data_IF_271001679856
#
_entry.id   IF_271001679856
#
_cell.length_a   1.000
_cell.length_b   1.000
_cell.length_c   1.000
_cell.angle_alpha   90.00
_cell.angle_beta   90.00
_cell.angle_gamma   90.00
#
_symmetry.space_group_name_H-M   'P 1'
#
loop_
_entity.id
_entity.type
_entity.pdbx_description
1 polymer ?
#
# COMPACT_ATOMS: atom_id res chain seq x y z
N UNK A 1 -3.14 15.22 5.99
CA UNK A 1 -3.02 16.16 4.59
C UNK A 1 -1.59 15.42 4.14
N UNK A 2 -1.24 14.98 3.02
CA UNK A 2 0.11 14.17 2.51
C UNK A 2 0.07 13.04 1.98
N UNK A 3 -1.37 12.36 1.41
CA UNK A 3 -1.91 11.93 0.54
C UNK A 3 -2.06 12.35 -1.07
N UNK A 4 -1.42 11.41 -1.75
CA UNK A 4 -1.63 11.66 -3.46
C UNK A 4 -3.09 12.23 -3.65
N UNK A 5 -3.84 11.15 -3.88
CA UNK A 5 -5.23 11.18 -4.06
C UNK A 5 -6.21 10.67 -2.56
N UNK A 6 -6.27 9.76 -2.15
CA UNK A 6 -7.35 9.17 -1.69
C UNK A 6 -6.41 8.36 -0.65
N UNK A 7 -7.11 8.03 0.80
CA UNK A 7 -6.59 6.84 1.74
C UNK A 7 -7.11 5.31 1.85
N UNK A 8 -6.20 4.51 1.33
CA UNK A 8 -5.76 3.35 0.92
C UNK A 8 -6.53 2.76 2.07
N UNK A 9 -6.85 2.69 2.80
CA UNK A 9 -7.91 1.73 3.61
C UNK A 9 -9.47 2.48 3.67
N UNK A 10 -9.84 3.71 3.07
CA UNK A 10 -11.24 4.21 2.73
C UNK A 10 -10.88 5.67 3.18
N UNK A 11 -12.49 6.28 3.27
CA UNK A 11 -13.06 7.62 3.88
C UNK A 11 -12.80 7.51 5.19
N UNK A 12 -12.02 8.45 5.67
CA UNK A 12 -11.17 8.43 7.13
C UNK A 12 -11.15 7.32 7.49
N UNK A 13 -10.05 6.64 6.78
CA UNK A 13 -10.13 4.66 7.58
C UNK A 13 -11.35 4.05 7.37
N UNK A 14 -12.27 4.23 6.90
CA UNK A 14 -13.55 3.53 7.21
C UNK A 14 -13.47 2.63 5.88
N UNK A 15 -12.91 0.83 5.52
CA UNK A 15 -13.21 0.17 4.93
C UNK A 15 -14.10 -0.26 3.89
N UNK A 16 -14.63 0.73 4.10
CA UNK A 16 -16.17 0.72 2.72
C UNK A 16 -15.40 0.93 1.69
N UNK A 17 -15.80 -0.25 0.11
CA UNK A 17 -15.18 0.11 -0.70
C UNK A 17 -16.28 1.25 -2.14
N UNK A 18 -17.67 0.95 -1.56
CA UNK A 18 -18.49 1.52 -1.80
C UNK A 18 -18.26 3.57 -1.98
N UNK A 19 -18.05 3.83 -0.82
CA UNK A 19 -17.51 4.82 -0.12
C UNK A 19 -16.49 5.17 -0.93
N UNK A 20 -15.37 4.59 -0.85
CA UNK A 20 -13.82 4.76 -1.47
C UNK A 20 -14.08 4.93 -2.62
N UNK A 21 -15.02 4.54 -3.33
CA UNK A 21 -15.44 4.76 -5.20
C UNK A 21 -15.64 5.88 -5.57
N UNK A 22 -16.36 6.58 -4.22
CA UNK A 22 -16.82 8.42 -4.40
C UNK A 22 -15.71 8.92 -4.42
N UNK A 23 -14.46 8.80 -3.22
CA UNK A 23 -13.36 9.66 -3.45
C UNK A 23 -12.35 9.45 -4.28
N UNK A 24 -12.38 8.65 -4.61
CA UNK A 24 -11.68 7.95 -6.02
C UNK A 24 -12.18 9.08 -7.20
N UNK A 25 -13.07 8.46 -7.55
CA UNK A 25 -13.58 9.30 -8.87
C UNK A 25 -13.78 11.00 -8.86
N UNK A 26 -13.77 11.67 -7.72
CA UNK A 26 -13.40 12.71 -7.43
C UNK A 26 -12.13 13.47 -6.96
N UNK A 27 -11.26 12.55 -6.57
CA UNK A 27 -9.73 13.17 -6.62
C UNK A 27 -9.04 12.67 -7.87
N UNK A 28 -9.65 12.19 -8.82
CA UNK A 28 -8.77 12.03 -10.06
C UNK A 28 -9.55 12.76 -10.96
N UNK A 29 -10.86 12.54 -10.96
CA UNK A 29 -11.18 13.76 -11.83
C UNK A 29 -10.72 15.12 -11.53
N UNK A 30 -10.43 15.70 -10.52
CA UNK A 30 -9.43 17.02 -10.29
C UNK A 30 -8.43 17.00 -10.75
N UNK A 31 -7.90 15.68 -11.23
CA UNK A 31 -6.57 15.73 -11.59
C UNK A 31 -6.86 14.79 -13.44
N UNK A 32 -7.56 15.34 -13.65
CA UNK A 32 -8.02 15.18 -15.24
C UNK A 32 -7.87 13.58 -16.10
N UNK A 33 -8.46 12.72 -14.96
CA UNK A 33 -8.54 11.65 -15.35
C UNK A 33 -10.17 11.18 -14.90
N UNK A 34 -10.52 10.07 -16.41
CA UNK A 34 -12.13 10.25 -16.55
C UNK A 34 -12.10 8.75 -15.46
N UNK A 35 -13.28 7.97 -15.35
CA UNK A 35 -13.53 7.06 -15.27
C UNK A 35 -12.68 5.66 -15.57
N UNK A 36 -12.46 5.66 -17.00
CA UNK A 36 -11.66 4.79 -17.76
C UNK A 36 -10.44 5.00 -17.35
N UNK A 37 -9.58 5.89 -17.86
CA UNK A 37 -8.40 6.15 -17.31
C UNK A 37 -8.55 5.97 -15.98
N UNK A 38 -8.82 6.03 -14.51
CA UNK A 38 -8.85 5.89 -13.49
C UNK A 38 -8.63 4.23 -12.88
N UNK A 39 -9.64 3.50 -13.65
CA UNK A 39 -9.54 2.39 -13.77
C UNK A 39 -8.28 1.62 -14.06
N UNK A 40 -7.68 1.66 -15.52
CA UNK A 40 -6.40 1.48 -15.79
C UNK A 40 -5.39 2.07 -15.68
N UNK A 41 -5.31 2.89 -14.57
CA UNK A 41 -3.98 3.42 -13.92
C UNK A 41 -4.15 2.70 -12.38
N UNK A 42 -5.32 2.37 -12.34
CA UNK A 42 -5.08 1.92 -10.66
C UNK A 42 -4.85 0.03 -10.73
N UNK A 43 -5.56 -0.05 -11.89
CA UNK A 43 -5.25 -2.11 -12.26
C UNK A 43 -4.30 -2.37 -12.84
N UNK A 44 -3.20 -1.55 -13.65
CA UNK A 44 -2.38 -1.32 -14.30
C UNK A 44 -1.14 -0.87 -13.40
N UNK A 45 -0.93 0.21 -12.63
CA UNK A 45 -0.20 0.13 -11.59
C UNK A 45 0.41 -1.39 -10.34
N UNK A 46 -1.68 -1.20 -10.11
CA UNK A 46 -1.28 -2.66 -9.09
C UNK A 46 -0.97 -4.00 -10.01
N UNK A 47 -0.63 -4.18 -10.80
CA UNK A 47 -0.55 -5.41 -11.51
C UNK A 47 1.01 -5.59 -11.18
N UNK A 48 1.63 -4.80 -11.14
CA UNK A 48 2.81 -4.73 -9.96
C UNK A 48 3.45 -4.45 -8.77
N UNK A 49 4.80 -5.14 -8.45
CA UNK A 49 4.87 -5.00 -7.33
C UNK A 49 3.97 -5.27 -6.04
N UNK A 50 4.08 -5.03 -5.02
CA UNK A 50 3.51 -5.07 -3.48
C UNK A 50 3.73 -3.28 -2.55
N UNK A 51 2.81 -3.85 -1.76
CA UNK A 51 2.95 -2.52 -0.69
C UNK A 51 3.66 -3.47 0.71
N UNK A 52 3.96 -2.32 1.68
CA UNK A 52 4.88 -2.94 2.76
C UNK A 52 4.70 -2.22 3.86
N UNK A 53 4.17 -3.12 4.92
CA UNK A 53 3.95 -3.38 6.27
C UNK A 53 3.93 -4.62 7.23
N UNK A 54 5.70 -4.99 7.50
CA UNK A 54 5.60 -6.02 7.84
C UNK A 54 5.78 -5.88 9.48
N UNK A 55 5.84 -4.81 10.07
CA UNK A 55 5.85 -4.79 11.47
C UNK A 55 4.91 -3.29 11.57
N UNK A 56 4.82 -2.86 13.23
CA UNK A 56 3.79 -1.50 13.48
C UNK A 56 4.50 -0.23 13.11
N UNK A 57 3.71 0.40 12.61
CA UNK A 57 4.43 1.99 12.30
C UNK A 57 5.60 2.22 13.29
N UNK A 58 5.15 2.35 14.25
CA UNK A 58 5.94 2.54 15.37
C UNK A 58 7.65 2.78 15.12
N UNK A 59 8.19 1.89 14.31
CA UNK A 59 9.12 1.71 14.02
C UNK A 59 9.46 2.17 13.32
N UNK A 60 9.30 2.90 12.47
CA UNK A 60 9.45 4.07 11.20
C UNK A 60 9.68 5.04 11.80
N UNK A 61 11.24 6.05 11.57
CA UNK A 61 11.70 7.43 11.95
C UNK A 61 11.12 8.10 11.17
N UNK A 62 11.55 9.10 11.35
CA UNK A 62 11.13 11.14 10.96
C UNK A 62 11.53 10.91 9.52
N UNK A 63 11.04 11.14 8.58
CA UNK A 63 10.82 11.80 7.12
C UNK A 63 12.17 12.38 6.97
N UNK A 64 12.55 12.83 5.66
CA UNK A 64 13.59 12.82 5.01
C UNK A 64 13.80 14.05 5.91
N UNK A 65 13.08 15.25 5.93
CA UNK A 65 13.18 16.96 6.14
C UNK A 65 13.65 17.07 7.63
N UNK A 66 12.91 15.91 8.47
CA UNK A 66 13.25 15.68 9.89
C UNK A 66 14.36 15.12 10.67
N UNK A 67 15.05 13.89 9.54
CA UNK A 67 15.92 13.08 9.38
C UNK A 67 16.83 13.60 9.88
N UNK A 68 17.55 13.50 11.04
CA UNK A 68 19.53 13.51 11.48
C UNK A 68 20.06 13.27 10.58
N UNK A 69 21.47 14.65 10.19
CA UNK A 69 22.38 14.59 8.78
C UNK A 69 22.68 13.54 8.57
N UNK A 70 23.45 12.75 9.50
CA UNK A 70 23.82 11.32 9.33
C UNK A 70 23.26 10.23 8.31
N UNK A 71 21.83 10.68 8.00
CA UNK A 71 21.25 9.45 7.06
C UNK A 71 21.32 10.47 5.90
N UNK A 72 21.94 11.26 5.18
CA UNK A 72 22.33 12.00 4.08
C UNK A 72 21.19 12.06 3.10
N UNK A 73 20.34 12.67 3.72
CA UNK A 73 19.05 13.11 3.00
C UNK A 73 17.84 11.65 2.78
N UNK A 74 18.62 10.55 3.29
CA UNK A 74 17.07 9.49 3.51
C UNK A 74 16.01 9.91 4.73
N UNK A 75 15.88 8.90 4.88
CA UNK A 75 14.78 9.09 6.05
C UNK A 75 13.86 7.85 5.95
N UNK A 76 12.33 8.18 6.84
CA UNK A 76 11.90 6.53 6.97
C UNK A 76 12.84 5.21 7.56
N UNK A 77 13.80 5.82 8.25
CA UNK A 77 14.66 4.66 9.01
C UNK A 77 13.76 3.82 9.73
N UNK A 78 14.25 2.69 9.77
CA UNK A 78 13.29 1.50 10.60
C UNK A 78 14.03 0.93 11.54
N UNK A 79 13.78 0.49 12.82
CA UNK A 79 14.36 -0.11 13.64
C UNK A 79 13.46 -1.35 13.49
N UNK A 80 12.72 -1.78 13.05
CA UNK A 80 12.14 -3.04 13.09
C UNK A 80 13.14 -4.55 12.19
N UNK A 81 13.32 -5.16 12.45
CA UNK A 81 14.12 -6.11 12.09
C UNK A 81 15.60 -5.38 11.33
N UNK A 82 15.61 -6.01 10.05
CA UNK A 82 16.91 -5.13 9.39
C UNK A 82 16.54 -3.85 8.76
N UNK A 83 14.93 -3.61 8.94
CA UNK A 83 14.58 -2.17 8.34
C UNK A 83 14.26 -1.94 7.00
N UNK A 84 14.78 -3.37 6.56
CA UNK A 84 14.89 -2.86 4.74
C UNK A 84 14.31 -4.32 3.96
N UNK A 85 13.97 -4.47 3.05
CA UNK A 85 13.76 -5.94 2.67
C UNK A 85 12.54 -6.81 3.03
N UNK A 86 12.94 -8.00 3.38
CA UNK A 86 11.29 -8.31 3.98
C UNK A 86 10.62 -7.68 5.23
N UNK A 87 11.59 -6.49 6.11
CA UNK A 87 11.28 -5.86 7.12
C UNK A 87 10.77 -4.52 7.09
N UNK A 88 10.56 -3.95 5.80
CA UNK A 88 10.57 -3.01 5.18
C UNK A 88 8.82 -2.39 5.29
N UNK A 89 9.17 -1.41 5.78
CA UNK A 89 7.30 -0.91 6.72
C UNK A 89 7.55 0.72 5.49
N UNK A 90 6.14 0.75 4.68
CA UNK A 90 6.24 2.23 4.69
C UNK A 90 4.73 2.23 4.12
N UNK A 91 3.47 1.49 4.20
CA UNK A 91 1.90 2.47 4.08
C UNK A 91 1.70 1.47 5.14
N UNK A 92 1.98 0.41 5.88
CA UNK A 92 1.65 -0.29 6.74
C UNK A 92 0.81 -1.27 6.16
N UNK A 93 0.57 -1.42 4.94
CA UNK A 93 -0.31 -2.66 4.28
C UNK A 93 0.40 -3.87 3.38
N UNK A 94 0.06 -4.78 3.84
CA UNK A 94 1.19 -5.96 3.44
C UNK A 94 0.63 -6.83 2.28
N UNK A 95 1.55 -6.74 0.95
CA UNK A 95 1.02 -7.54 0.14
C UNK A 95 1.37 -7.32 -1.14
N UNK A 96 1.01 -8.41 -2.16
CA UNK A 96 1.19 -8.22 -3.67
C UNK A 96 -0.06 -8.22 -3.94
N UNK A 97 -0.67 -7.76 -4.84
CA UNK A 97 -1.60 -7.92 -5.93
C UNK A 97 -2.00 -8.84 -6.94
N UNK A 98 -0.93 -9.44 -7.41
CA UNK A 98 -0.92 -10.23 -8.55
C UNK A 98 -0.03 -11.62 -8.25
N UNK A 99 -0.31 -12.69 -8.48
CA UNK A 99 0.67 -13.97 -8.34
C UNK A 99 2.52 -13.70 -9.08
N UNK A 100 2.16 -12.73 -9.92
CA UNK A 100 3.36 -12.61 -11.19
C UNK A 100 3.91 -11.23 -10.78
N UNK A 101 4.13 -10.38 -9.59
CA UNK A 101 4.50 -9.22 -9.14
C UNK A 101 5.55 -8.57 -10.16
N UNK A 102 6.23 -8.90 -11.22
CA UNK A 102 7.13 -8.30 -11.94
C UNK A 102 6.95 -8.64 -13.04
N UNK A 103 6.23 -9.38 -13.70
CA UNK A 103 5.20 -9.86 -15.06
C UNK A 103 4.05 -8.78 -14.94
N UNK A 104 3.43 -8.23 -16.26
CA UNK A 104 2.81 -7.76 -16.95
C UNK A 104 2.00 -9.05 -17.42
N UNK A 105 0.92 -8.97 -16.90
CA UNK A 105 -0.42 -9.68 -17.15
C UNK A 105 -1.71 -9.31 -16.39
N UNK A 106 -3.24 -9.79 -16.65
CA UNK A 106 -4.22 -9.31 -16.17
C UNK A 106 -4.77 -9.91 -14.86
N UNK A 107 -3.17 -10.56 -13.87
CA UNK A 107 -3.99 -11.14 -12.73
C UNK A 107 -4.32 -10.12 -11.96
N UNK A 108 -4.24 -8.75 -11.89
CA UNK A 108 -5.30 -7.92 -10.71
C UNK A 108 -6.58 -7.92 -11.05
N UNK A 109 -7.36 -8.46 -12.16
CA UNK A 109 -8.44 -8.19 -12.52
C UNK A 109 -8.90 -9.94 -12.69
N UNK A 110 -8.06 -10.83 -12.89
CA UNK A 110 -7.94 -12.29 -12.52
C UNK A 110 -8.70 -12.57 -11.21
N UNK A 111 -7.73 -12.41 -10.40
CA UNK A 111 -7.87 -12.38 -9.12
C UNK A 111 -8.83 -11.38 -8.29
N UNK A 112 -8.84 -9.97 -8.24
CA UNK A 112 -9.97 -8.97 -8.05
C UNK A 112 -11.44 -10.13 -8.10
N UNK A 113 -11.96 -10.53 -9.73
CA UNK A 113 -13.37 -10.77 -9.48
C UNK A 113 -13.17 -12.03 -9.81
N UNK A 114 -12.29 -13.41 -9.17
CA UNK A 114 -12.16 -14.66 -9.28
C UNK A 114 -12.63 -15.05 -7.73
N UNK A 115 -12.28 -14.41 -6.63
CA UNK A 115 -12.29 -14.36 -5.46
C UNK A 115 -13.34 -13.64 -4.58
N UNK A 116 -14.01 -14.38 -3.58
CA UNK A 116 -14.53 -13.12 -2.41
C UNK A 116 -13.38 -12.87 -1.48
N UNK A 117 -13.86 -11.77 -0.57
CA UNK A 117 -12.93 -10.90 -0.33
C UNK A 117 -13.78 -10.83 1.10
N UNK A 118 -12.43 -10.45 2.15
CA UNK A 118 -12.66 -10.47 3.37
C UNK A 118 -11.88 -9.76 4.09
N UNK A 119 -12.70 -8.54 4.66
CA UNK A 119 -11.71 -7.59 5.23
C UNK A 119 -10.98 -8.31 6.58
N UNK A 120 -9.66 -7.98 5.98
CA UNK A 120 -8.60 -8.18 7.45
C UNK A 120 -7.92 -6.98 7.76
N UNK A 121 -6.95 -7.63 8.75
CA UNK A 121 -6.09 -6.67 9.36
C UNK A 121 -4.64 -6.96 9.10
N UNK A 122 -3.49 -6.65 8.71
CA UNK A 122 -1.72 -7.38 8.56
C UNK A 122 -1.47 -7.80 9.65
N UNK A 123 -2.20 -9.24 10.14
CA UNK A 123 -1.55 -9.66 10.71
C UNK A 123 0.20 -9.89 11.09
N UNK A 124 0.87 -9.35 12.19
CA UNK A 124 1.69 -9.84 12.58
C UNK A 124 1.93 -10.95 12.68
N UNK A 125 2.52 -11.50 11.84
CA UNK A 125 3.11 -13.13 11.71
C UNK A 125 4.04 -12.98 12.94
N UNK A 126 4.03 -13.94 14.13
CA UNK A 126 5.51 -14.10 14.73
C UNK A 126 5.88 -15.09 14.02
N UNK A 127 7.33 -14.33 13.12
CA UNK A 127 7.78 -15.21 12.45
C UNK A 127 9.03 -15.99 13.73
N UNK A 128 8.75 -17.35 13.68
CA UNK A 128 9.12 -18.24 14.60
C UNK A 128 8.33 -18.71 15.91
N UNK A 129 7.29 -19.84 15.80
CA UNK A 129 6.91 -20.80 16.94
C UNK A 129 8.43 -21.59 17.07
N UNK A 130 8.77 -21.00 18.51
CA UNK A 130 9.62 -21.23 19.32
C UNK A 130 8.64 -22.49 19.93
N UNK A 131 8.90 -24.02 19.64
CA UNK A 131 8.27 -24.58 20.32
C UNK A 131 9.11 -24.47 21.66
#
# INVERSE_FOLDING_TARGET
MGLIYVNPQGPDGNPDPLASAHDIRTTFGRMAMNDEETVALVAGGHTFGKSHGAGPEDNVQQEPEGAPLEEMGFGWSSTFGSGVGSDTITSGIEGAWTANPTKWDNGYFDLLFGYDWELTKVRLVPIFGSN
#
